data_IF_166265461353
#
_entry.id   IF_166265461353
#
_cell.length_a   1.000
_cell.length_b   1.000
_cell.length_c   1.000
_cell.angle_alpha   90.00
_cell.angle_beta   90.00
_cell.angle_gamma   90.00
#
_symmetry.space_group_name_H-M   'P 1'
#
loop_
_entity.id
_entity.type
_entity.pdbx_description
1 polymer ?
#
# COMPACT_ATOMS: atom_id res chain seq x y z
N UNK A 1 44.20 -17.50 -15.22
CA UNK A 1 43.19 -17.00 -14.30
C UNK A 1 42.43 -16.06 -13.78
N UNK A 2 43.61 -14.43 -14.12
CA UNK A 2 43.46 -13.49 -13.87
C UNK A 2 42.47 -12.63 -14.70
N UNK A 3 41.48 -12.85 -15.45
CA UNK A 3 40.36 -12.66 -16.32
C UNK A 3 39.77 -12.70 -15.43
N UNK A 4 39.03 -13.47 -15.23
CA UNK A 4 37.94 -14.34 -14.28
C UNK A 4 37.71 -13.24 -13.22
N UNK A 5 38.65 -12.66 -12.55
CA UNK A 5 38.68 -11.94 -11.04
C UNK A 5 38.03 -10.46 -11.18
N UNK A 6 38.90 -9.75 -12.41
CA UNK A 6 37.97 -8.96 -13.35
C UNK A 6 37.11 -8.49 -13.34
N UNK A 7 36.55 -9.35 -14.57
CA UNK A 7 35.00 -9.53 -14.80
C UNK A 7 34.11 -9.83 -13.66
N UNK A 8 34.25 -10.28 -12.90
CA UNK A 8 33.65 -9.74 -11.13
C UNK A 8 33.22 -8.86 -10.52
N UNK A 9 34.67 -8.39 -10.38
CA UNK A 9 34.46 -6.75 -9.78
C UNK A 9 33.56 -5.64 -10.46
N UNK A 10 34.01 -6.02 -11.72
CA UNK A 10 32.72 -5.17 -12.94
C UNK A 10 31.72 -5.26 -12.68
N UNK A 11 31.45 -6.71 -12.18
CA UNK A 11 29.88 -7.06 -12.48
C UNK A 11 29.55 -6.89 -10.91
N UNK A 12 30.16 -6.84 -10.26
CA UNK A 12 29.49 -6.58 -8.65
C UNK A 12 29.28 -5.06 -8.66
N UNK A 13 30.12 -3.86 -9.31
CA UNK A 13 29.99 -2.60 -9.24
C UNK A 13 29.28 -1.81 -10.46
N UNK A 14 29.02 -3.08 -11.43
CA UNK A 14 27.36 -2.90 -12.30
C UNK A 14 26.12 -3.27 -11.28
N UNK A 15 26.15 -3.69 -10.97
CA UNK A 15 25.22 -4.02 -10.00
C UNK A 15 24.90 -3.03 -8.98
N UNK A 16 25.77 -1.78 -8.37
CA UNK A 16 25.91 -0.77 -7.81
C UNK A 16 24.64 0.18 -8.48
N UNK A 17 24.48 0.20 -9.06
CA UNK A 17 23.48 1.10 -9.79
C UNK A 17 22.11 0.14 -11.05
N UNK A 18 22.40 -1.19 -11.31
CA UNK A 18 20.71 -1.86 -11.97
C UNK A 18 19.98 -2.25 -10.56
N UNK A 19 20.60 -2.27 -8.84
CA UNK A 19 19.41 -2.75 -8.46
C UNK A 19 18.46 -1.36 -7.76
N UNK A 20 19.37 -0.20 -7.26
CA UNK A 20 18.57 0.91 -6.57
C UNK A 20 17.41 1.43 -7.75
N UNK A 21 17.81 1.11 -9.11
CA UNK A 21 16.34 1.55 -10.06
C UNK A 21 15.04 0.60 -9.81
N UNK A 22 15.65 -0.37 -8.98
CA UNK A 22 14.25 -1.36 -8.99
C UNK A 22 13.32 -1.43 -7.94
N UNK A 23 14.11 0.08 -7.39
CA UNK A 23 12.89 0.91 -6.16
C UNK A 23 12.29 1.55 -6.97
N UNK A 24 12.03 1.92 -7.88
CA UNK A 24 11.43 2.68 -8.99
C UNK A 24 10.98 1.62 -9.90
N UNK A 25 9.61 2.25 -9.99
CA UNK A 25 8.39 1.40 -11.01
C UNK A 25 8.57 2.22 -12.35
N UNK A 26 8.77 1.81 -13.33
CA UNK A 26 8.19 2.36 -15.06
C UNK A 26 6.87 2.60 -15.31
N UNK A 27 6.13 3.92 -15.21
CA UNK A 27 4.80 3.74 -14.93
C UNK A 27 4.33 4.31 -16.91
N UNK A 28 3.42 4.13 -17.97
CA UNK A 28 3.70 4.43 -19.06
C UNK A 28 2.67 5.58 -19.01
N UNK A 29 2.37 7.01 -19.49
CA UNK A 29 1.83 7.79 -19.66
C UNK A 29 0.73 7.49 -20.40
N UNK A 30 -0.48 7.82 -20.09
CA UNK A 30 -1.50 8.15 -21.25
C UNK A 30 -0.96 8.79 -22.42
N UNK A 31 -1.20 9.03 -23.61
CA UNK A 31 -1.72 10.03 -24.42
C UNK A 31 -2.16 10.65 -23.87
N UNK A 32 -1.19 12.15 -23.98
CA UNK A 32 -1.99 13.64 -23.80
C UNK A 32 -2.14 13.37 -25.80
N UNK A 33 -3.26 14.32 -25.67
CA UNK A 33 -3.96 14.73 -26.89
C UNK A 33 -3.14 14.93 -28.13
N UNK A 34 -1.61 15.94 -27.90
CA UNK A 34 -0.90 16.20 -28.64
C UNK A 34 0.41 15.99 -29.12
N UNK A 35 1.07 14.52 -28.74
CA UNK A 35 2.20 13.84 -28.70
C UNK A 35 2.08 12.36 -28.80
N UNK A 36 2.36 11.72 -30.05
CA UNK A 36 2.33 10.65 -30.32
C UNK A 36 3.28 9.44 -29.66
N UNK A 37 3.85 9.78 -28.89
CA UNK A 37 5.02 8.84 -27.77
C UNK A 37 4.56 8.32 -26.82
N UNK A 38 3.79 7.52 -25.62
CA UNK A 38 3.53 7.85 -24.71
C UNK A 38 4.83 8.05 -23.84
N UNK A 39 4.63 8.74 -23.04
CA UNK A 39 5.96 9.48 -22.03
C UNK A 39 6.31 8.52 -21.27
N UNK A 40 7.31 8.13 -20.81
CA UNK A 40 7.16 6.81 -19.15
C UNK A 40 7.57 7.84 -18.02
N UNK A 41 7.48 7.29 -16.99
CA UNK A 41 7.16 8.27 -15.74
C UNK A 41 7.85 7.39 -14.42
N UNK A 42 8.98 7.37 -13.94
CA UNK A 42 8.99 7.07 -12.68
C UNK A 42 8.74 6.86 -11.54
N UNK A 43 7.92 6.02 -10.86
CA UNK A 43 7.03 6.22 -9.58
C UNK A 43 7.90 5.24 -8.27
N UNK A 44 7.73 5.47 -7.18
CA UNK A 44 8.40 4.48 -5.92
C UNK A 44 7.38 3.39 -6.36
N UNK A 45 8.41 2.87 -5.79
CA UNK A 45 7.12 1.20 -5.97
C UNK A 45 6.29 1.24 -4.75
N UNK A 46 5.71 1.48 -3.56
CA UNK A 46 5.35 1.69 -2.84
C UNK A 46 3.97 2.65 -3.40
N UNK A 47 4.26 3.91 -4.75
CA UNK A 47 2.81 4.25 -5.00
C UNK A 47 2.00 3.39 -5.84
N UNK A 48 1.98 1.99 -5.43
CA UNK A 48 0.68 1.09 -5.83
C UNK A 48 -0.41 0.87 -6.00
N UNK A 49 -1.22 1.12 -6.63
CA UNK A 49 -3.02 0.54 -5.94
C UNK A 49 -3.20 -0.47 -4.81
N UNK A 50 -2.03 -1.16 -4.40
CA UNK A 50 -2.61 -1.70 -3.09
C UNK A 50 -2.34 -0.86 -2.02
N UNK A 51 -1.44 -0.27 -1.94
CA UNK A 51 -1.58 0.37 -0.42
C UNK A 51 -2.25 1.41 -0.59
N UNK A 52 -3.28 2.25 -1.52
CA UNK A 52 -4.18 3.26 -1.11
C UNK A 52 -5.22 2.45 -1.24
N UNK A 53 -5.47 1.53 -1.64
CA UNK A 53 -7.01 0.60 -1.67
C UNK A 53 -6.86 -0.28 0.09
N UNK A 54 -5.18 -0.30 0.86
CA UNK A 54 -5.51 -0.62 1.99
C UNK A 54 -5.39 0.53 2.99
N UNK A 55 -5.17 1.52 2.68
CA UNK A 55 -5.68 2.79 3.19
C UNK A 55 -7.34 3.03 3.38
N UNK A 56 -7.79 2.79 2.10
CA UNK A 56 -9.17 2.43 2.03
C UNK A 56 -9.92 2.11 2.60
N UNK A 57 -9.70 0.63 2.82
CA UNK A 57 -9.89 -0.35 3.81
C UNK A 57 -9.96 0.00 5.36
N UNK A 58 -8.93 0.80 5.84
CA UNK A 58 -8.81 1.08 7.30
C UNK A 58 -9.64 2.41 7.68
N UNK A 59 -9.71 3.15 6.34
CA UNK A 59 -10.51 4.49 6.81
C UNK A 59 -12.10 3.78 7.29
N UNK A 60 -12.67 2.87 6.01
CA UNK A 60 -13.94 2.19 6.39
C UNK A 60 -14.18 1.49 7.47
N UNK A 61 -12.94 0.81 8.20
CA UNK A 61 -13.31 -0.06 8.84
C UNK A 61 -13.40 0.50 10.17
N UNK A 62 -12.55 1.97 10.08
CA UNK A 62 -12.29 2.95 11.53
C UNK A 62 -13.75 3.73 11.51
N UNK A 63 -14.56 3.62 10.28
CA UNK A 63 -15.74 4.56 10.48
C UNK A 63 -17.16 3.29 11.20
N UNK A 64 -16.58 2.24 11.01
CA UNK A 64 -17.94 1.32 11.77
C UNK A 64 -17.98 1.91 13.88
N UNK A 65 -19.17 1.43 14.26
CA UNK A 65 -19.38 1.39 15.63
C UNK A 65 -18.14 0.97 16.48
N UNK A 66 -17.54 2.20 17.19
CA UNK A 66 -16.40 1.71 18.20
C UNK A 66 -16.87 1.19 19.44
N UNK A 67 -18.26 1.26 20.34
CA UNK A 67 -18.25 0.20 20.98
C UNK A 67 -20.45 -0.47 20.72
N UNK A 68 -19.99 -0.88 21.77
CA UNK A 68 -21.72 -1.53 21.72
C UNK A 68 -22.94 -0.83 22.07
N UNK A 69 -22.58 0.25 22.56
CA UNK A 69 -23.82 1.46 22.65
C UNK A 69 -23.91 2.43 21.58
N UNK A 70 -22.23 2.54 21.20
CA UNK A 70 -22.44 3.43 19.79
C UNK A 70 -22.82 2.52 18.51
N UNK A 71 -22.92 1.82 18.72
CA UNK A 71 -23.56 0.32 17.55
C UNK A 71 -25.23 0.48 18.02
N UNK A 72 -25.69 0.39 19.32
CA UNK A 72 -26.86 0.14 19.68
C UNK A 72 -27.74 1.88 19.43
N UNK A 73 -26.79 2.77 19.55
CA UNK A 73 -27.28 4.18 19.17
C UNK A 73 -27.66 4.41 17.86
N UNK A 74 -26.65 3.62 16.72
CA UNK A 74 -27.02 3.60 15.04
C UNK A 74 -27.78 2.58 15.05
N UNK A 75 -27.61 1.38 15.45
CA UNK A 75 -29.13 0.33 14.79
C UNK A 75 -29.44 -0.26 16.36
N UNK A 76 -30.87 0.49 16.51
CA UNK A 76 -31.35 0.12 18.08
C UNK A 76 -31.95 -1.24 17.65
N UNK A 77 -32.23 -2.32 18.58
CA UNK A 77 -32.41 -3.56 18.79
C UNK A 77 -33.97 -3.74 18.38
N UNK A 78 -34.45 -2.22 18.87
CA UNK A 78 -36.13 -2.53 18.32
C UNK A 78 -36.57 -2.02 16.83
N UNK A 79 -35.60 -1.51 16.50
CA UNK A 79 -35.67 -1.29 14.68
C UNK A 79 -34.82 -2.47 14.02
N UNK A 80 -34.53 -3.15 15.06
CA UNK A 80 -34.29 -4.51 13.85
C UNK A 80 -34.59 -5.80 14.10
N UNK A 81 -35.89 -5.22 14.78
CA UNK A 81 -37.11 -6.41 15.22
C UNK A 81 -37.47 -7.78 14.40
N UNK A 82 -37.40 -6.97 13.01
CA UNK A 82 -37.46 -7.94 11.48
C UNK A 82 -36.37 -8.68 11.39
N UNK A 83 -35.49 -8.30 11.61
CA UNK A 83 -34.68 -9.38 11.21
C UNK A 83 -34.21 -10.54 12.32
N UNK A 84 -34.39 -10.10 14.13
CA UNK A 84 -34.44 -10.95 14.74
C UNK A 84 -35.55 -11.71 14.72
N UNK A 85 -36.78 -11.48 14.30
CA UNK A 85 -38.01 -12.57 14.36
C UNK A 85 -37.81 -13.51 13.79
N UNK A 86 -36.61 -13.35 12.31
CA UNK A 86 -36.13 -14.83 11.54
C UNK A 86 -35.17 -15.48 12.53
N UNK A 87 -34.28 -14.53 12.63
CA UNK A 87 -33.10 -15.12 13.63
C UNK A 87 -32.24 -14.34 14.75
N UNK A 88 -33.06 -14.55 15.98
CA UNK A 88 -32.54 -14.07 16.96
C UNK A 88 -31.30 -14.07 17.37
N UNK A 89 -30.21 -14.25 17.15
CA UNK A 89 -28.94 -14.14 16.73
C UNK A 89 -28.34 -13.23 15.96
N UNK A 90 -28.79 -12.99 15.06
CA UNK A 90 -28.34 -11.96 13.61
C UNK A 90 -27.95 -10.72 14.49
N UNK A 91 -28.70 -10.06 14.96
CA UNK A 91 -28.64 -8.76 15.81
C UNK A 91 -26.71 -8.83 16.28
N UNK A 92 -26.83 -9.74 17.28
CA UNK A 92 -24.98 -9.98 18.08
C UNK A 92 -24.09 -10.72 17.23
N UNK A 93 -23.88 -11.22 16.04
CA UNK A 93 -23.49 -11.53 15.10
C UNK A 93 -22.86 -10.11 14.59
N UNK A 94 -24.10 -9.61 14.30
CA UNK A 94 -23.77 -8.49 13.20
C UNK A 94 -22.92 -7.06 13.86
N UNK A 95 -23.20 -6.62 15.35
CA UNK A 95 -22.73 -6.51 16.44
C UNK A 95 -21.33 -6.56 16.46
N UNK A 96 -20.86 -7.91 16.22
CA UNK A 96 -19.45 -8.16 17.23
C UNK A 96 -18.86 -8.40 16.08
N UNK A 97 -19.03 -8.33 14.24
CA UNK A 97 -18.53 -8.29 13.39
C UNK A 97 -17.81 -6.83 13.03
N UNK A 98 -18.95 -5.76 13.01
CA UNK A 98 -18.66 -4.39 13.14
C UNK A 98 -17.65 -4.27 14.44
N UNK A 99 -17.42 -4.45 15.21
CA UNK A 99 -16.83 -4.13 16.88
C UNK A 99 -15.53 -4.70 16.28
N UNK A 100 -15.23 -5.79 15.88
CA UNK A 100 -13.94 -6.77 15.74
C UNK A 100 -13.45 -6.01 14.59
N UNK A 101 -13.77 -5.70 13.58
CA UNK A 101 -12.95 -5.06 11.93
C UNK A 101 -12.79 -3.42 12.69
N UNK A 102 -13.58 -3.02 13.26
CA UNK A 102 -14.00 -1.37 14.10
C UNK A 102 -12.11 -1.71 14.51
N UNK A 103 -11.83 -2.48 15.93
CA UNK A 103 -10.74 -2.16 16.67
C UNK A 103 -9.32 -2.80 15.56
N UNK A 104 -9.83 -3.73 14.82
CA UNK A 104 -8.59 -3.91 13.88
C UNK A 104 -7.70 -3.20 12.85
N UNK A 105 -8.84 -2.45 12.40
CA UNK A 105 -8.82 -1.29 12.13
C UNK A 105 -7.98 0.25 12.73
N UNK A 106 -8.47 0.34 13.58
CA UNK A 106 -7.78 1.39 14.32
C UNK A 106 -6.53 0.67 15.25
N UNK A 107 -6.75 -0.29 16.10
CA UNK A 107 -5.30 -0.41 16.30
C UNK A 107 -4.10 -0.47 15.23
N UNK A 108 -4.56 -1.31 13.89
CA UNK A 108 -3.47 -1.18 12.55
C UNK A 108 -2.97 0.31 12.30
N UNK A 109 -4.21 1.61 12.24
CA UNK A 109 -4.16 2.66 11.93
C UNK A 109 -2.90 3.48 13.26
N UNK A 110 -2.99 3.09 14.57
CA UNK A 110 -2.93 3.86 15.56
C UNK A 110 -0.92 3.37 15.74
N UNK A 111 -0.92 1.88 15.63
CA UNK A 111 -0.07 1.53 15.37
C UNK A 111 0.86 1.10 14.41
N UNK A 112 0.59 0.89 13.26
CA UNK A 112 1.60 0.12 12.33
C UNK A 112 1.12 0.64 11.14
N UNK A 113 0.17 1.17 10.56
CA UNK A 113 -0.03 1.76 9.05
C UNK A 113 1.14 2.99 9.15
N UNK A 114 1.12 3.82 9.65
CA UNK A 114 2.36 4.87 9.92
C UNK A 114 3.89 4.53 9.35
N UNK A 115 4.32 3.04 9.62
CA UNK A 115 5.54 2.54 9.50
C UNK A 115 5.72 2.23 7.74
N UNK A 116 4.46 1.90 7.34
CA UNK A 116 4.14 1.73 5.75
C UNK A 116 4.71 2.65 4.75
N UNK A 117 4.85 3.56 5.32
CA UNK A 117 5.24 5.37 4.51
C UNK A 117 6.55 5.39 4.96
N UNK A 118 7.15 5.38 6.24
CA UNK A 118 8.47 5.32 6.71
C UNK A 118 9.46 4.69 5.74
N UNK A 119 8.76 3.55 5.40
CA UNK A 119 9.97 3.05 4.41
C UNK A 119 10.61 3.94 3.41
N UNK A 120 9.61 5.06 2.66
CA UNK A 120 10.48 5.78 1.33
C UNK A 120 10.85 6.74 2.47
N UNK A 121 11.04 7.20 3.55
CA UNK A 121 12.18 7.82 4.74
C UNK A 121 13.73 7.06 4.89
N UNK A 122 12.57 5.42 4.66
CA UNK A 122 14.35 4.68 5.46
C UNK A 122 15.13 4.59 4.07
N UNK A 123 14.46 4.41 2.43
CA UNK A 123 14.88 4.00 1.65
C UNK A 123 15.75 5.31 0.73
N UNK A 124 14.91 7.03 1.25
CA UNK A 124 15.52 8.03 0.76
C UNK A 124 16.51 8.15 1.72
N UNK A 125 16.96 8.00 3.46
CA UNK A 125 18.15 8.06 4.20
C UNK A 125 19.15 7.03 3.74
N UNK A 126 18.93 6.10 3.53
CA UNK A 126 19.89 5.01 2.72
C UNK A 126 20.70 5.43 1.06
N UNK A 127 20.09 5.91 0.47
CA UNK A 127 19.93 7.07 -0.88
C UNK A 127 21.14 7.82 -0.80
N UNK A 128 20.49 9.19 0.27
CA UNK A 128 21.40 10.05 0.45
C UNK A 128 22.58 9.40 0.73
N UNK A 129 22.85 8.79 1.59
CA UNK A 129 24.10 8.09 2.60
C UNK A 129 25.03 7.78 1.02
N UNK A 130 24.24 6.47 0.54
CA UNK A 130 24.69 6.13 -0.70
C UNK A 130 25.77 6.69 -1.77
N UNK A 131 25.12 8.06 -2.01
CA UNK A 131 25.23 8.80 -2.90
C UNK A 131 26.49 9.55 -2.42
N UNK A 132 26.68 10.01 -1.01
CA UNK A 132 27.82 10.06 -0.10
C UNK A 132 28.92 9.45 -0.37
N UNK A 133 29.06 8.06 -0.23
CA UNK A 133 29.80 7.03 0.21
C UNK A 133 30.26 6.63 -1.17
N UNK A 134 29.40 6.63 -2.48
CA UNK A 134 30.33 6.60 -3.68
C UNK A 134 30.75 7.41 -4.19
N UNK A 135 30.83 8.74 -3.56
CA UNK A 135 31.87 9.58 -4.11
C UNK A 135 33.00 9.90 -3.97
N UNK A 136 32.93 9.43 -1.87
CA UNK A 136 33.63 8.82 -1.53
C UNK A 136 34.89 7.80 -1.72
N UNK A 137 34.08 7.00 -2.22
CA UNK A 137 34.89 5.43 -3.29
C UNK A 137 35.39 5.60 -4.28
N UNK A 138 34.84 6.80 -5.39
CA UNK A 138 35.03 7.37 -6.43
C UNK A 138 36.68 7.94 -6.12
N UNK A 139 36.59 8.85 -5.31
CA UNK A 139 38.17 9.33 -4.52
C UNK A 139 38.97 8.52 -4.30
N UNK A 140 38.85 7.20 -3.56
CA UNK A 140 40.05 6.14 -3.15
C UNK A 140 40.35 5.10 -4.46
N UNK A 141 39.32 5.06 -5.40
CA UNK A 141 39.23 3.62 -6.57
C UNK A 141 40.10 4.80 -7.60
N UNK A 142 40.17 6.18 -7.57
CA UNK A 142 40.59 7.01 -8.28
C UNK A 142 42.37 7.04 -8.13
N UNK A 143 42.58 6.91 -6.43
CA UNK A 143 44.39 7.09 -5.95
C UNK A 143 44.68 5.36 -6.44
N UNK A 144 44.10 4.16 -6.25
CA UNK A 144 44.09 3.12 -6.70
C UNK A 144 44.50 2.36 -7.47
N UNK A 145 44.18 3.28 -8.75
CA UNK A 145 44.10 3.54 -10.42
C UNK A 145 45.12 4.52 -10.90
N UNK A 146 45.76 5.21 -9.89
CA UNK A 146 46.99 5.97 -10.24
C UNK A 146 48.03 5.56 -11.31
N UNK A 147 48.32 5.55 -12.53
CA UNK A 147 49.30 5.07 -13.36
C UNK A 147 50.71 4.91 -12.84
N UNK A 148 51.07 5.38 -11.21
CA UNK A 148 52.28 5.04 -10.60
C UNK A 148 52.42 4.05 -10.16
N UNK A 149 51.08 3.15 -9.79
CA UNK A 149 50.72 1.86 -9.21
C UNK A 149 50.92 1.05 -9.83
N UNK A 150 51.10 1.35 -10.93
CA UNK A 150 51.26 0.09 -11.95
C UNK A 150 52.06 -0.86 -12.31
N UNK A 151 53.19 -0.66 -11.16
CA UNK A 151 54.27 -1.84 -10.91
C UNK A 151 54.21 -1.69 -9.33
N UNK A 152 54.03 -3.11 -8.62
CA UNK A 152 54.04 -3.55 -7.27
C UNK A 152 55.06 -2.44 -6.36
N UNK A 153 56.37 -2.36 -6.90
CA UNK A 153 57.26 -1.78 -6.13
C UNK A 153 56.84 -0.46 -6.06
N UNK A 154 55.97 0.45 -6.62
CA UNK A 154 55.67 1.85 -6.74
C UNK A 154 54.79 2.00 -5.52
N UNK A 155 53.84 0.65 -4.90
CA UNK A 155 52.66 0.74 -4.28
C UNK A 155 53.17 1.02 -2.17
N UNK A 156 52.49 2.45 -2.76
CA UNK A 156 53.36 3.37 -1.37
C UNK A 156 51.86 2.97 0.25
N UNK A 157 52.68 3.83 0.99
CA UNK A 157 51.45 3.77 2.28
C UNK A 157 50.16 4.46 1.49
N UNK A 158 49.88 5.72 0.38
CA UNK A 158 48.93 5.84 0.51
C UNK A 158 47.70 5.35 -1.09
N UNK A 159 48.74 4.33 -1.44
CA UNK A 159 47.79 3.06 -1.74
C UNK A 159 47.17 2.10 -0.85
N UNK A 160 47.65 1.52 0.34
CA UNK A 160 47.37 0.69 0.99
C UNK A 160 45.94 1.40 2.07
N UNK A 161 46.13 3.00 2.27
CA UNK A 161 45.51 3.71 3.08
C UNK A 161 43.95 3.88 2.12
N UNK A 162 44.41 4.10 1.20
CA UNK A 162 43.44 3.83 -0.33
C UNK A 162 42.59 3.03 -0.16
N UNK A 163 43.21 1.44 -0.29
CA UNK A 163 42.31 -0.16 -0.34
C UNK A 163 41.87 -0.18 0.96
N UNK A 164 42.31 0.28 2.12
CA UNK A 164 41.87 0.23 3.36
C UNK A 164 40.28 1.01 3.33
N UNK A 165 40.08 2.11 3.08
CA UNK A 165 39.31 3.32 3.01
C UNK A 165 38.51 2.59 2.03
N UNK A 166 38.65 2.49 0.64
CA UNK A 166 37.35 1.17 0.31
C UNK A 166 37.18 0.10 0.48
N UNK A 167 37.40 -0.36 1.62
CA UNK A 167 36.78 -1.55 2.36
C UNK A 167 36.33 -1.30 3.09
N UNK A 168 36.53 -0.15 3.98
CA UNK A 168 35.70 0.42 5.17
C UNK A 168 34.15 0.83 4.10
N UNK A 169 34.30 1.53 3.55
CA UNK A 169 32.64 2.41 2.54
C UNK A 169 32.47 1.41 1.90
N UNK A 170 33.04 0.60 1.79
CA UNK A 170 31.73 -0.67 1.47
C UNK A 170 31.21 -1.92 2.53
N UNK A 171 32.06 -1.56 3.46
CA UNK A 171 31.51 -2.10 4.90
C UNK A 171 30.43 -1.47 5.04
N UNK A 172 30.21 -0.02 5.20
CA UNK A 172 29.52 1.17 5.43
C UNK A 172 28.25 0.82 5.06
N UNK A 173 28.64 0.72 3.22
CA UNK A 173 27.30 0.90 2.68
C UNK A 173 26.47 -0.90 2.81
N UNK A 174 27.10 -1.86 3.06
CA UNK A 174 26.77 -2.95 3.28
C UNK A 174 25.80 -2.98 4.49
N UNK A 175 26.72 -2.67 5.62
CA UNK A 175 25.89 -2.37 6.94
C UNK A 175 24.19 -1.85 6.42
N UNK A 176 24.38 -0.59 6.21
CA UNK A 176 23.48 0.59 5.83
C UNK A 176 22.01 -0.48 4.97
N UNK A 177 22.77 -0.98 4.23
CA UNK A 177 21.50 -1.76 3.62
C UNK A 177 20.57 -3.12 4.15
N UNK A 178 22.02 -3.40 4.76
CA UNK A 178 21.10 -4.45 6.10
C UNK A 178 20.28 -3.93 6.93
N UNK A 179 20.78 -2.84 7.25
CA UNK A 179 19.70 -1.97 8.13
C UNK A 179 18.58 -1.82 7.72
N UNK A 180 18.80 -1.08 6.30
CA UNK A 180 17.26 -0.63 6.11
C UNK A 180 16.63 -1.90 5.55
N UNK A 181 17.21 -3.40 4.91
CA UNK A 181 16.41 -4.52 4.90
C UNK A 181 15.34 -4.91 5.99
N UNK A 182 16.60 -4.75 7.10
CA UNK A 182 15.69 -5.55 8.55
C UNK A 182 14.53 -4.61 9.00
N UNK A 183 14.93 -3.02 8.75
CA UNK A 183 13.40 -1.78 8.76
C UNK A 183 12.32 -2.34 8.23
N UNK A 184 12.46 -2.71 6.59
CA UNK A 184 11.38 -3.04 5.51
C UNK A 184 11.04 -4.43 6.53
N UNK A 185 11.92 -5.32 7.05
CA UNK A 185 11.39 -6.59 7.23
C UNK A 185 10.37 -6.29 8.44
N UNK A 186 10.88 -5.12 9.38
CA UNK A 186 9.79 -5.09 10.76
C UNK A 186 8.55 -4.91 9.98
N UNK A 187 8.46 -3.42 8.90
CA UNK A 187 7.02 -3.39 8.87
C UNK A 187 6.03 -4.51 7.96
N UNK A 188 7.04 -5.52 6.43
CA UNK A 188 6.21 -6.77 6.57
C UNK A 188 5.86 -6.95 7.44
N UNK A 189 6.41 -7.52 8.62
CA UNK A 189 5.69 -8.31 9.81
C UNK A 189 4.53 -7.95 10.40
N UNK A 190 4.92 -6.34 10.56
CA UNK A 190 3.41 -5.43 11.11
C UNK A 190 2.11 -5.63 10.26
N UNK A 191 1.88 -5.86 8.79
CA UNK A 191 1.60 -6.19 7.84
C UNK A 191 0.55 -7.93 7.52
N UNK A 192 1.34 -8.81 8.40
CA UNK A 192 1.46 -9.93 8.18
C UNK A 192 0.49 -10.16 9.39
N UNK A 193 0.71 -9.67 10.79
CA UNK A 193 -0.45 -9.41 11.86
C UNK A 193 -1.73 -8.47 11.67
N UNK A 194 -1.62 -7.88 10.86
CA UNK A 194 -2.71 -6.93 10.41
C UNK A 194 -3.81 -7.93 9.28
N UNK A 195 -2.86 -8.75 8.64
CA UNK A 195 -3.77 -9.60 7.38
C UNK A 195 -4.39 -10.88 8.11
N UNK A 196 -3.37 -11.58 9.27
CA UNK A 196 -4.03 -12.38 9.78
C UNK A 196 -5.18 -12.08 10.16
N UNK A 197 -5.42 -10.95 11.18
CA UNK A 197 -6.78 -10.50 11.81
C UNK A 197 -7.74 -9.95 10.71
N UNK A 198 -7.41 -9.93 9.54
CA UNK A 198 -8.63 -9.76 8.59
C UNK A 198 -9.05 -10.88 8.01
N UNK A 199 -8.02 -11.78 7.88
CA UNK A 199 -8.66 -12.91 7.57
C UNK A 199 -9.56 -13.62 8.50
N UNK A 200 -9.24 -13.56 9.86
CA UNK A 200 -10.39 -14.15 10.40
C UNK A 200 -11.39 -13.21 10.81
N UNK A 201 -11.74 -11.72 10.23
CA UNK A 201 -12.20 -11.46 10.16
C UNK A 201 -13.51 -11.33 8.54
N UNK A 202 -12.27 -11.97 7.64
CA UNK A 202 -13.46 -12.52 6.43
C UNK A 202 -14.33 -13.47 6.42
N UNK A 203 -14.49 -14.48 7.71
CA UNK A 203 -15.44 -15.47 7.81
C UNK A 203 -16.87 -14.73 8.14
N UNK A 204 -16.75 -13.96 9.05
CA UNK A 204 -17.59 -13.21 9.60
C UNK A 204 -18.56 -12.27 8.60
N UNK A 205 -17.49 -11.62 7.83
CA UNK A 205 -17.54 -10.91 6.50
C UNK A 205 -18.53 -11.59 5.39
N UNK A 206 -18.06 -13.04 5.22
CA UNK A 206 -18.52 -13.86 4.08
C UNK A 206 -20.09 -14.42 4.90
N UNK A 207 -20.03 -14.84 6.13
CA UNK A 207 -21.60 -15.14 6.68
C UNK A 207 -22.53 -13.63 6.84
N UNK A 208 -22.08 -12.48 7.12
CA UNK A 208 -22.91 -11.54 6.61
C UNK A 208 -23.38 -10.81 5.31
N UNK A 209 -22.59 -11.35 4.35
CA UNK A 209 -22.77 -11.45 3.08
C UNK A 209 -23.80 -12.74 2.54
N UNK A 210 -23.64 -13.56 2.74
CA UNK A 210 -24.66 -15.00 2.87
C UNK A 210 -25.97 -14.39 3.45
N UNK A 211 -25.95 -13.54 4.56
CA UNK A 211 -27.24 -13.60 5.08
C UNK A 211 -28.23 -12.05 4.58
N UNK A 212 -27.54 -11.14 4.69
CA UNK A 212 -28.01 -10.53 3.65
C UNK A 212 -28.14 -10.11 2.31
N UNK A 213 -27.20 -10.98 1.74
CA UNK A 213 -27.39 -10.14 0.16
C UNK A 213 -27.64 -11.88 -0.77
N UNK A 214 -26.58 -12.62 -0.48
CA UNK A 214 -26.86 -13.73 -1.42
C UNK A 214 -28.21 -14.68 -1.24
N UNK A 215 -28.47 -14.89 -0.04
CA UNK A 215 -29.46 -15.91 1.03
C UNK A 215 -28.27 -17.24 0.40
N UNK A 216 -29.43 -18.18 1.37
CA UNK A 216 -30.67 -18.28 1.52
C UNK A 216 -29.94 -17.96 3.34
N UNK A 217 -30.37 -17.18 3.59
CA UNK A 217 -30.38 -17.02 5.24
C UNK A 217 -30.38 -18.42 6.19
N UNK A 218 -29.45 -18.42 7.01
CA UNK A 218 -29.00 -19.48 7.65
C UNK A 218 -29.49 -19.09 9.54
N UNK A 219 -29.98 -19.91 10.51
CA UNK A 219 -29.96 -19.50 11.79
C UNK A 219 -28.13 -19.38 12.38
N UNK A 220 -28.37 -17.59 12.65
CA UNK A 220 -26.68 -17.94 13.42
C UNK A 220 -25.85 -18.67 14.54
N UNK A 221 -26.82 -19.56 15.10
CA UNK A 221 -26.58 -19.97 16.06
C UNK A 221 -26.29 -21.95 15.55
N UNK A 222 -26.96 -22.26 14.66
CA UNK A 222 -27.18 -23.55 14.32
C UNK A 222 -26.77 -23.66 13.39
N UNK A 223 -26.70 -22.75 12.04
CA UNK A 223 -25.95 -22.78 10.97
C UNK A 223 -26.89 -23.22 9.98
N UNK A 224 -28.18 -23.76 10.05
CA UNK A 224 -29.53 -24.80 9.81
C UNK A 224 -29.95 -23.03 8.72
N UNK A 225 -30.30 -23.51 7.37
CA UNK A 225 -30.87 -22.77 6.38
C UNK A 225 -32.12 -22.68 7.55
N UNK A 226 -33.07 -21.20 7.47
CA UNK A 226 -34.30 -20.83 7.54
C UNK A 226 -35.07 -21.01 6.21
N UNK A 227 -36.24 -21.58 6.92
CA UNK A 227 -37.34 -21.64 6.09
C UNK A 227 -38.70 -20.95 6.01
N UNK A 228 -39.08 -20.32 5.32
CA UNK A 228 -40.40 -19.58 5.51
C UNK A 228 -41.26 -20.30 5.56
N UNK A 229 -42.99 -19.13 5.51
CA UNK A 229 -43.53 -20.49 6.06
C UNK A 229 -44.15 -21.01 4.89
N UNK A 230 -43.82 -20.98 3.96
CA UNK A 230 -44.22 -22.06 2.46
C UNK A 230 -42.96 -23.36 2.39
N UNK A 231 -42.19 -23.23 3.79
CA UNK A 231 -41.29 -24.02 3.40
C UNK A 231 -39.78 -24.41 2.42
N UNK A 232 -40.04 -23.05 1.77
CA UNK A 232 -38.83 -22.52 1.14
C UNK A 232 -37.70 -22.12 1.90
N UNK A 233 -36.36 -21.99 0.78
CA UNK A 233 -35.42 -21.02 1.27
C UNK A 233 -35.41 -19.77 1.74
N UNK A 234 -35.17 -19.47 2.91
CA UNK A 234 -35.86 -17.89 3.34
C UNK A 234 -34.93 -16.65 2.56
N UNK A 235 -35.41 -16.01 1.85
CA UNK A 235 -34.45 -15.29 0.82
C UNK A 235 -33.53 -14.23 2.07
N UNK A 236 -32.37 -13.38 1.50
CA UNK A 236 -31.83 -12.59 2.08
C UNK A 236 -32.37 -11.33 2.60
N UNK A 237 -31.71 -11.14 3.48
CA UNK A 237 -32.42 -9.95 4.44
C UNK A 237 -32.91 -8.76 3.55
N UNK A 238 -32.10 -8.20 2.44
CA UNK A 238 -32.38 -7.11 1.82
C UNK A 238 -33.50 -7.11 1.07
N UNK A 239 -33.74 -8.25 0.41
CA UNK A 239 -34.74 -8.53 -0.17
C UNK A 239 -36.13 -9.31 0.84
N UNK A 240 -35.92 -9.39 1.94
CA UNK A 240 -37.14 -9.33 2.96
C UNK A 240 -37.72 -8.05 3.39
N UNK A 241 -36.70 -6.89 3.84
CA UNK A 241 -37.23 -6.05 4.31
C UNK A 241 -37.62 -5.01 3.25
N UNK A 242 -36.85 -4.72 2.29
CA UNK A 242 -37.60 -3.86 1.33
C UNK A 242 -36.52 -3.78 -0.41
N UNK A 243 -37.65 -3.95 -1.93
CA UNK A 243 -36.95 -4.26 -2.78
C UNK A 243 -35.85 -2.91 -3.34
N UNK A 244 -36.42 -1.45 -2.68
CA UNK A 244 -35.25 -0.71 -2.93
C UNK A 244 -33.66 -0.73 -2.16
N UNK A 245 -34.11 -1.11 -1.19
CA UNK A 245 -32.62 -1.79 -0.37
C UNK A 245 -32.44 -2.82 -1.14
N UNK A 246 -32.66 -3.43 -2.10
CA UNK A 246 -32.22 -4.59 -3.34
C UNK A 246 -30.82 -3.26 -4.33
N UNK A 247 -32.09 -2.46 -5.06
CA UNK A 247 -31.86 -1.22 -5.90
C UNK A 247 -29.92 -0.49 -5.56
N UNK A 248 -30.77 -0.12 -3.95
CA UNK A 248 -29.18 0.77 -3.24
C UNK A 248 -28.07 0.19 -2.97
N UNK A 249 -28.01 -1.25 -3.00
CA UNK A 249 -26.62 -1.95 -2.75
C UNK A 249 -26.08 -2.43 -4.05
N UNK A 250 -26.98 -2.32 -4.96
CA UNK A 250 -26.99 -2.32 -6.55
C UNK A 250 -25.88 -1.35 -7.05
N UNK A 251 -26.45 -0.35 -6.27
CA UNK A 251 -25.96 1.21 -6.74
C UNK A 251 -24.56 1.54 -6.04
N UNK A 252 -24.53 1.09 -4.84
CA UNK A 252 -23.57 0.91 -3.78
C UNK A 252 -22.22 -0.01 -4.44
N UNK A 253 -22.25 -1.01 -5.14
CA UNK A 253 -21.75 -2.28 -5.66
C UNK A 253 -21.00 -1.58 -6.91
N UNK A 254 -21.86 -1.23 -7.67
CA UNK A 254 -21.66 -0.39 -9.01
C UNK A 254 -21.12 0.66 -8.87
N UNK A 255 -20.92 1.91 -7.50
CA UNK A 255 -19.88 2.91 -7.34
C UNK A 255 -18.33 2.41 -7.07
N UNK A 256 -18.45 1.17 -6.17
CA UNK A 256 -17.64 0.66 -5.74
C UNK A 256 -16.40 -0.34 -7.07
N UNK A 257 -17.01 -0.87 -8.01
CA UNK A 257 -16.49 -1.09 -9.16
C UNK A 257 -16.11 -0.05 -10.13
N UNK A 258 -17.10 1.01 -10.22
CA UNK A 258 -16.74 1.85 -11.15
C UNK A 258 -14.99 2.76 -10.27
N UNK A 259 -14.95 2.85 -9.28
CA UNK A 259 -13.76 3.40 -8.26
C UNK A 259 -12.52 2.62 -8.82
N UNK A 260 -12.84 1.20 -8.73
CA UNK A 260 -11.91 0.43 -9.65
C UNK A 260 -11.35 0.65 -11.14
N UNK A 261 -12.57 0.56 -11.53
CA UNK A 261 -12.41 1.61 -13.24
C UNK A 261 -11.39 2.64 -13.50
N UNK A 262 -12.21 3.47 -12.34
CA UNK A 262 -11.90 5.10 -12.37
C UNK A 262 -10.32 4.91 -12.21
N UNK A 263 -9.49 4.30 -11.28
CA UNK A 263 -8.64 3.78 -10.61
C UNK A 263 -7.21 3.23 -11.67
N UNK A 264 -7.85 2.72 -12.56
CA UNK A 264 -6.89 2.16 -14.22
C UNK A 264 -7.08 3.51 -15.03
N UNK A 265 -7.83 4.30 -14.64
CA UNK A 265 -8.08 5.58 -15.72
C UNK A 265 -7.56 6.69 -14.67
N UNK A 266 -6.96 6.84 -13.83
CA UNK A 266 -6.34 7.52 -12.77
C UNK A 266 -4.26 7.32 -13.24
N UNK A 267 -4.22 5.55 -13.18
CA UNK A 267 -3.28 5.50 -13.28
C UNK A 267 -2.53 5.99 -14.60
N UNK A 268 -3.48 5.96 -15.88
CA UNK A 268 -3.15 6.48 -17.10
C UNK A 268 -3.41 8.36 -16.42
N UNK A 269 -4.39 9.08 -16.07
CA UNK A 269 -4.39 10.35 -16.47
C UNK A 269 -3.79 10.94 -15.43
N UNK A 270 -3.29 10.52 -14.55
CA UNK A 270 -3.04 11.44 -12.76
C UNK A 270 -1.42 11.47 -12.99
N UNK A 271 -0.64 11.59 -14.02
CA UNK A 271 0.99 11.66 -14.09
C UNK A 271 0.90 13.37 -14.17
N UNK A 272 0.05 13.52 -14.71
CA UNK A 272 -0.14 15.09 -14.89
C UNK A 272 -0.48 15.91 -14.20
N UNK A 273 -1.13 15.83 -13.37
CA UNK A 273 -2.02 16.47 -11.96
C UNK A 273 -2.13 15.59 -10.54
N UNK A 274 -1.36 15.92 -9.45
CA UNK A 274 -1.21 15.50 -8.17
C UNK A 274 -2.40 15.50 -7.09
N UNK A 275 -3.49 15.25 -8.48
CA UNK A 275 -4.96 15.55 -7.52
C UNK A 275 -6.32 14.75 -8.24
N UNK A 276 -6.42 13.78 -7.59
CA UNK A 276 -8.08 13.46 -7.75
C UNK A 276 -7.80 12.34 -6.83
N UNK A 277 -9.27 12.13 -6.15
CA UNK A 277 -9.75 11.32 -5.48
C UNK A 277 -10.30 9.96 -5.16
N UNK A 278 -10.14 8.79 -3.99
CA UNK A 278 -10.33 7.31 -4.08
C UNK A 278 -11.61 7.91 -3.07
N UNK A 279 -13.04 7.82 -3.43
CA UNK A 279 -14.05 7.73 -2.37
C UNK A 279 -14.60 6.17 -1.94
N UNK A 280 -14.62 6.26 -0.57
CA UNK A 280 -15.01 4.90 0.19
C UNK A 280 -16.14 5.07 1.11
N UNK A 281 -16.76 4.02 0.54
CA UNK A 281 -18.35 4.32 1.07
C UNK A 281 -19.14 3.73 1.92
N UNK A 282 -18.97 4.63 3.14
CA UNK A 282 -19.47 4.00 4.59
C UNK A 282 -21.03 4.55 4.82
N UNK A 283 -22.44 3.66 5.37
CA UNK A 283 -23.18 4.99 5.40
C UNK A 283 -23.36 6.42 6.24
N UNK A 284 -22.34 5.91 7.16
CA UNK A 284 -22.22 6.40 8.67
C UNK A 284 -21.52 7.72 8.18
N UNK A 285 -20.16 8.02 6.96
CA UNK A 285 -19.73 8.80 6.03
C UNK A 285 -19.03 8.69 4.58
N UNK A 286 -19.47 9.09 4.08
CA UNK A 286 -18.89 9.18 2.37
C UNK A 286 -17.43 9.68 2.59
N UNK A 287 -16.31 8.70 2.81
CA UNK A 287 -15.09 9.58 3.45
C UNK A 287 -14.37 9.54 2.33
N UNK A 288 -14.30 10.86 1.88
CA UNK A 288 -13.02 11.00 0.74
C UNK A 288 -11.57 10.50 1.42
N UNK A 289 -10.99 9.68 0.20
CA UNK A 289 -9.81 9.63 1.23
C UNK A 289 -8.54 9.58 0.76
N UNK A 290 -8.41 10.46 -0.57
CA UNK A 290 -7.77 11.77 -0.93
C UNK A 290 -8.48 12.96 -1.30
N UNK A 291 -7.63 14.21 -1.81
CA UNK A 291 -8.24 15.11 -1.22
C UNK A 291 -8.45 16.42 -2.51
N UNK A 292 -9.40 15.86 -3.11
CA UNK A 292 -9.76 16.73 -4.48
C UNK A 292 -11.30 16.36 -4.68
N UNK A 293 -12.26 16.72 -4.27
CA UNK A 293 -14.01 16.28 -4.54
C UNK A 293 -13.65 16.49 -6.66
N UNK A 294 -14.23 15.40 -6.81
CA UNK A 294 -14.32 14.99 -8.32
C UNK A 294 -15.91 15.46 -8.47
N UNK A 295 -16.73 16.54 -9.31
CA UNK A 295 -17.71 16.17 -9.82
C UNK A 295 -19.24 15.02 -9.64
N UNK A 296 -17.77 13.66 -10.03
CA UNK A 296 -18.77 12.30 -9.97
C UNK A 296 -18.92 12.06 -8.81
N UNK A 297 -18.05 11.66 -8.15
CA UNK A 297 -18.30 11.61 -6.33
C UNK A 297 -18.99 12.37 -5.14
N UNK A 298 -19.06 13.31 -5.61
CA UNK A 298 -19.62 14.10 -5.38
C UNK A 298 -21.72 14.17 -5.63
N UNK A 299 -21.48 14.01 -6.57
CA UNK A 299 -22.97 13.12 -7.45
C UNK A 299 -23.42 11.84 -6.83
N UNK A 300 -22.22 11.17 -6.56
CA UNK A 300 -22.61 9.80 -5.98
C UNK A 300 -22.90 9.73 -4.52
N UNK A 301 -22.19 10.91 -3.81
CA UNK A 301 -22.42 10.78 -1.95
C UNK A 301 -24.22 11.57 -2.31
N UNK A 302 -24.47 12.91 -3.29
CA UNK A 302 -25.89 13.24 -3.13
C UNK A 302 -26.88 12.16 -3.61
N UNK A 303 -26.53 11.43 -4.68
CA UNK A 303 -27.57 9.98 -4.84
C UNK A 303 -28.13 9.44 -3.59
N UNK A 304 -26.98 8.77 -2.62
CA UNK A 304 -26.85 8.62 -1.71
C UNK A 304 -27.93 9.16 -0.49
N UNK A 305 -27.69 10.50 -0.56
CA UNK A 305 -28.39 11.15 0.72
C UNK A 305 -29.72 11.76 -0.14
N UNK A 306 -29.49 11.92 -1.50
CA UNK A 306 -31.18 11.32 -1.82
C UNK A 306 -31.87 9.79 -1.67
N UNK A 307 -31.45 9.06 -1.70
CA UNK A 307 -31.90 7.71 -1.26
C UNK A 307 -32.18 7.42 0.42
N UNK A 308 -31.51 8.00 0.96
CA UNK A 308 -31.12 7.89 2.61
C UNK A 308 -33.18 8.71 2.85
N UNK A 309 -32.55 10.28 2.16
CA UNK A 309 -34.40 11.54 2.45
C UNK A 309 -35.62 10.07 2.21
N UNK A 310 -35.58 9.63 0.91
CA UNK A 310 -36.20 9.53 0.04
C UNK A 310 -37.00 7.57 1.42
N UNK A 311 -35.91 6.98 1.54
CA UNK A 311 -36.00 6.28 2.75
C UNK A 311 -36.58 6.83 4.20
N UNK A 312 -36.33 7.73 4.63
CA UNK A 312 -36.67 8.53 5.93
C UNK A 312 -37.74 8.99 5.71
N UNK A 313 -39.12 8.93 4.57
CA UNK A 313 -39.99 9.40 4.85
C UNK A 313 -40.67 7.57 4.69
N UNK A 314 -40.30 7.16 4.84
CA UNK A 314 -40.76 5.77 5.26
C UNK A 314 -40.11 5.32 6.85
N UNK A 315 -41.24 4.38 8.14
CA UNK A 315 -40.81 4.06 8.93
C UNK A 315 -39.39 4.39 9.68
N UNK A 316 -39.18 4.35 10.85
CA UNK A 316 -37.59 4.32 11.51
C UNK A 316 -36.90 3.26 11.29
N UNK A 317 -37.45 1.57 11.66
CA UNK A 317 -37.52 0.70 11.06
C UNK A 317 -36.40 0.78 9.93
N UNK A 318 -37.41 1.07 8.64
CA UNK A 318 -36.83 0.60 7.25
C UNK A 318 -35.30 1.29 7.16
N UNK A 319 -35.68 2.90 7.67
CA UNK A 319 -34.14 3.49 7.79
C UNK A 319 -33.15 2.85 8.40
N UNK A 320 -33.49 2.38 9.54
CA UNK A 320 -32.61 1.89 10.25
C UNK A 320 -31.99 0.55 9.59
N UNK A 321 -32.98 -0.19 9.02
CA UNK A 321 -32.48 -1.50 8.34
C UNK A 321 -31.73 -1.30 6.94
N UNK A 322 -32.22 -0.06 6.37
CA UNK A 322 -31.57 0.37 5.22
C UNK A 322 -29.85 0.61 5.56
N UNK A 323 -30.02 1.17 6.53
CA UNK A 323 -28.26 1.84 6.49
C UNK A 323 -27.79 0.61 7.11
N UNK A 324 -28.13 -0.51 8.03
CA UNK A 324 -27.36 -1.72 7.98
C UNK A 324 -26.89 -2.61 6.97
N UNK A 325 -28.15 -2.79 6.15
CA UNK A 325 -27.81 -3.77 5.04
C UNK A 325 -26.54 -2.73 4.05
N UNK A 326 -26.45 -1.43 4.31
CA UNK A 326 -25.59 -1.01 3.14
C UNK A 326 -24.12 -0.91 3.94
N UNK A 327 -24.25 -0.80 4.72
CA UNK A 327 -22.83 -0.96 5.76
C UNK A 327 -22.20 -2.02 5.48
N UNK A 328 -23.23 -3.50 5.51
CA UNK A 328 -22.65 -4.58 5.39
C UNK A 328 -22.68 -4.72 4.18
N UNK A 329 -23.17 -4.15 2.97
CA UNK A 329 -22.63 -4.24 1.67
C UNK A 329 -21.52 -3.59 1.55
N UNK A 330 -21.29 -2.51 1.74
CA UNK A 330 -19.74 -1.61 1.51
C UNK A 330 -18.40 -2.44 2.23
N UNK A 331 -18.89 -3.30 3.33
CA UNK A 331 -17.69 -3.81 4.12
C UNK A 331 -17.85 -5.54 3.34
N UNK A 332 -18.45 -6.09 2.75
CA UNK A 332 -18.46 -7.10 2.06
C UNK A 332 -17.56 -7.02 0.66
N UNK A 333 -18.25 -5.83 -0.16
CA UNK A 333 -17.04 -5.07 -1.39
C UNK A 333 -16.10 -5.10 -1.19
N UNK A 334 -15.78 -4.37 0.34
CA UNK A 334 -14.16 -4.12 1.20
C UNK A 334 -13.66 -5.65 1.15
N UNK A 335 -14.33 -6.47 1.44
CA UNK A 335 -13.53 -7.28 1.77
C UNK A 335 -13.54 -8.44 0.33
N UNK A 336 -14.37 -8.21 -0.34
CA UNK A 336 -14.07 -9.69 -1.68
C UNK A 336 -12.50 -9.29 -2.14
N UNK A 337 -12.04 -8.28 -2.31
CA UNK A 337 -10.61 -8.24 -3.04
C UNK A 337 -9.65 -7.47 -1.82
N UNK A 338 -10.31 -7.73 -0.73
CA UNK A 338 -8.95 -6.84 0.49
C UNK A 338 -7.31 -7.91 0.82
N UNK A 339 -7.97 -9.24 0.82
CA UNK A 339 -6.40 -10.13 1.01
C UNK A 339 -5.44 -10.12 -0.20
N UNK A 340 -6.05 -10.02 -1.48
CA UNK A 340 -4.91 -9.89 -2.40
C UNK A 340 -4.38 -8.40 -2.54
N UNK A 341 -5.14 -7.59 -1.93
CA UNK A 341 -4.56 -6.02 -1.72
C UNK A 341 -3.47 -5.94 -0.91
N UNK A 342 -3.93 -6.42 0.54
CA UNK A 342 -2.76 -6.91 1.53
C UNK A 342 -1.51 -7.22 0.97
N UNK A 343 -1.76 -8.82 0.03
CA UNK A 343 -1.20 -9.68 -0.83
C UNK A 343 -0.18 -9.05 -1.42
N UNK A 344 -0.55 -7.75 -2.79
CA UNK A 344 0.15 -7.45 -3.39
C UNK A 344 1.16 -5.67 -2.69
N UNK A 345 0.22 -5.67 -1.15
CA UNK A 345 1.28 -4.59 -0.73
C UNK A 345 2.23 -5.01 -0.30
N UNK A 346 2.20 -6.09 1.07
CA UNK A 346 2.93 -7.04 0.84
C UNK A 346 4.15 -7.15 0.05
N UNK A 347 3.92 -8.06 -1.33
CA UNK A 347 5.19 -8.26 -2.17
C UNK A 347 5.61 -6.46 -3.00
N UNK A 348 5.24 -5.59 -2.67
CA UNK A 348 5.53 -4.04 -3.15
C UNK A 348 6.99 -4.32 -2.19
N UNK A 349 6.37 -4.50 -0.90
CA UNK A 349 7.62 -4.45 0.09
C UNK A 349 8.42 -5.32 0.21
N UNK A 350 8.20 -6.91 -0.42
CA UNK A 350 9.16 -7.80 -0.44
C UNK A 350 10.32 -7.51 -1.25
N UNK A 351 9.88 -6.76 -2.79
CA UNK A 351 10.51 -6.19 -3.98
C UNK A 351 11.62 -5.76 -3.36
N UNK A 352 11.19 -4.50 -2.33
CA UNK A 352 12.41 -3.43 -2.08
C UNK A 352 13.24 -4.04 -1.19
N UNK A 353 12.60 -4.53 0.25
CA UNK A 353 13.58 -5.27 0.77
C UNK A 353 14.46 -5.97 0.16
N UNK A 354 13.77 -7.30 -0.88
CA UNK A 354 14.63 -8.36 -1.42
C UNK A 354 16.05 -7.34 -2.73
N UNK A 355 15.64 -5.97 -2.57
CA UNK A 355 16.54 -5.01 -3.69
C UNK A 355 18.16 -4.31 -2.34
N UNK A 356 17.71 -4.30 -1.15
CA UNK A 356 18.47 -4.18 0.02
C UNK A 356 19.36 -5.45 0.21
N UNK A 357 18.89 -6.17 0.37
CA UNK A 357 19.47 -7.72 0.60
C UNK A 357 20.23 -7.73 -0.13
N UNK A 358 20.04 -7.39 -1.83
CA UNK A 358 21.22 -8.08 -2.87
C UNK A 358 22.18 -7.27 -2.98
N UNK A 359 22.07 -5.40 -2.42
CA UNK A 359 22.78 -5.00 -2.45
C UNK A 359 23.41 -5.33 -1.10
N UNK A 360 23.60 -5.46 -0.23
CA UNK A 360 24.46 -5.44 1.33
C UNK A 360 25.36 -7.26 0.61
N UNK A 361 24.90 -8.28 -0.12
CA UNK A 361 25.61 -9.29 -0.52
C UNK A 361 26.49 -8.53 -1.60
N UNK A 362 26.30 -8.00 -2.52
CA UNK A 362 27.07 -7.65 -3.90
C UNK A 362 28.14 -6.26 -2.96
N UNK A 363 28.14 -5.62 -2.09
CA UNK A 363 29.12 -4.91 -0.80
C UNK A 363 29.88 -5.88 -0.41
N UNK A 364 29.16 -6.80 0.09
CA UNK A 364 29.99 -8.19 0.79
C UNK A 364 31.22 -8.90 0.07
N UNK A 365 30.66 -9.10 -1.19
CA UNK A 365 31.30 -9.82 -2.19
C UNK A 365 32.53 -8.99 -2.52
N UNK A 366 32.30 -7.42 -3.05
CA UNK A 366 33.37 -6.62 -3.55
C UNK A 366 34.52 -6.55 -1.98
N UNK A 367 34.05 -6.57 -1.26
CA UNK A 367 34.72 -6.61 0.01
C UNK A 367 35.92 -7.46 -0.01
N UNK A 368 35.27 -9.29 -0.05
CA UNK A 368 35.85 -9.80 -0.08
C UNK A 368 36.90 -9.84 -1.50
N UNK A 369 36.53 -9.35 -2.72
CA UNK A 369 37.81 -9.15 -3.79
C UNK A 369 38.20 -8.15 -3.58
N UNK A 370 38.22 -6.85 -2.90
CA UNK A 370 38.89 -6.11 -2.67
C UNK A 370 40.21 -6.71 -1.69
N UNK A 371 39.68 -7.35 -0.91
CA UNK A 371 41.04 -8.15 0.20
C UNK A 371 41.77 -8.99 -0.55
N UNK A 372 41.46 -9.64 -1.59
CA UNK A 372 41.84 -10.82 -2.03
C UNK A 372 42.82 -10.27 -3.39
N UNK A 373 42.34 -9.05 -3.76
CA UNK A 373 43.24 -8.11 -5.13
C UNK A 373 44.58 -7.92 -4.79
N UNK A 374 45.33 -8.21 -4.00
CA UNK A 374 46.99 -7.98 -3.92
C UNK A 374 47.47 -8.61 -4.98
N UNK A 375 47.10 -9.81 -5.76
CA UNK A 375 47.91 -10.30 -6.32
C UNK A 375 48.01 -9.86 -7.69
N UNK A 376 47.31 -9.25 -8.51
CA UNK A 376 47.45 -8.59 -10.08
C UNK A 376 46.61 -7.32 -10.19
N UNK A 377 47.01 -6.43 -10.82
CA UNK A 377 46.19 -5.51 -11.31
C UNK A 377 46.91 -5.49 -12.70
N UNK A 378 46.24 -6.18 -13.68
CA UNK A 378 46.58 -6.53 -15.05
C UNK A 378 46.38 -4.90 -15.81
N UNK A 379 47.31 -5.01 -17.03
CA UNK A 379 47.53 -3.90 -17.90
C UNK A 379 46.37 -3.00 -19.01
N UNK A 380 45.66 -3.61 -18.36
CA UNK A 380 44.19 -2.38 -18.87
C UNK A 380 43.57 -1.02 -17.51
N UNK A 381 44.60 -1.12 -16.51
CA UNK A 381 44.33 0.27 -15.81
C UNK A 381 43.21 1.65 -15.96
N UNK A 382 43.63 1.97 -17.51
CA UNK A 382 42.74 2.89 -17.78
C UNK A 382 41.69 2.85 -18.07
N UNK A 383 41.13 1.57 -18.78
CA UNK A 383 39.47 0.84 -19.51
C UNK A 383 39.25 0.79 -17.98
N UNK A 384 39.70 -0.08 -16.74
CA UNK A 384 39.03 -0.16 -15.91
C UNK A 384 38.51 0.82 -14.84
N UNK A 385 39.42 2.01 -14.94
CA UNK A 385 39.74 3.26 -14.08
C UNK A 385 37.78 4.50 -14.94
N UNK A 386 38.03 3.94 -16.32
CA UNK A 386 37.15 4.52 -16.87
C UNK A 386 35.78 3.84 -16.69
N UNK A 387 35.70 2.73 -16.55
CA UNK A 387 34.18 2.05 -16.41
C UNK A 387 33.83 2.01 -14.92
N UNK A 388 34.85 2.09 -14.36
CA UNK A 388 34.57 1.80 -13.01
C UNK A 388 34.07 3.64 -11.89
N UNK A 389 34.77 4.36 -12.64
CA UNK A 389 34.71 5.51 -12.41
C UNK A 389 32.83 5.99 -13.20
N UNK A 390 32.53 5.82 -14.38
CA UNK A 390 31.20 5.62 -15.13
C UNK A 390 29.88 4.74 -14.25
N UNK A 391 30.79 3.75 -13.60
CA UNK A 391 28.97 2.50 -13.19
C UNK A 391 29.13 3.33 -11.54
N UNK A 392 30.12 4.19 -11.46
CA UNK A 392 29.86 4.92 -9.62
C UNK A 392 29.02 5.56 -10.27
N UNK A 393 28.97 7.00 -11.26
CA UNK A 393 28.51 8.01 -11.40
C UNK A 393 27.02 7.45 -11.84
N UNK A 394 26.71 6.34 -12.55
CA UNK A 394 25.72 6.05 -12.95
C UNK A 394 24.56 5.07 -11.91
N UNK A 395 25.34 4.95 -10.24
CA UNK A 395 24.69 4.99 -9.22
C UNK A 395 24.35 5.69 -8.21
N UNK A 396 25.04 6.67 -8.58
CA UNK A 396 24.69 8.44 -8.20
C UNK A 396 23.70 8.64 -8.85
N UNK A 397 23.44 8.90 -9.93
CA UNK A 397 22.49 8.83 -10.34
C UNK A 397 20.71 8.35 -10.18
N UNK A 398 20.97 7.17 -10.05
CA UNK A 398 20.47 6.20 -10.19
C UNK A 398 19.76 6.33 -8.77
N UNK A 399 20.36 6.70 -7.59
CA UNK A 399 19.71 6.59 -6.04
C UNK A 399 19.46 8.24 -5.94
N UNK A 400 19.85 9.37 -6.93
CA UNK A 400 19.15 10.48 -7.00
C UNK A 400 17.89 10.34 -7.39
N UNK A 401 17.21 9.60 -8.46
CA UNK A 401 16.14 8.88 -9.09
C UNK A 401 15.24 8.62 -8.02
N UNK A 402 15.75 7.56 -7.24
CA UNK A 402 15.49 6.86 -6.37
C UNK A 402 14.79 7.88 -5.34
N UNK A 403 15.58 8.60 -4.76
CA UNK A 403 14.99 10.11 -3.67
C UNK A 403 14.04 10.36 -3.88
N UNK A 404 14.09 11.15 -5.26
CA UNK A 404 13.13 12.19 -6.07
C UNK A 404 11.48 11.16 -5.81
N UNK A 405 11.84 10.25 -6.37
CA UNK A 405 10.08 8.84 -6.80
C UNK A 405 9.97 8.75 -5.30
N UNK A 406 10.70 9.09 -4.15
CA UNK A 406 10.12 8.47 -2.94
C UNK A 406 9.84 9.80 -1.85
N UNK A 407 10.66 10.88 -2.64
CA UNK A 407 9.90 12.42 -2.02
C UNK A 407 8.84 12.30 -2.47
N UNK A 408 8.42 12.28 -3.67
CA UNK A 408 7.11 12.36 -4.70
C UNK A 408 6.22 11.70 -3.73
N UNK A 409 6.49 10.24 -3.68
CA UNK A 409 5.01 9.08 -3.04
C UNK A 409 5.21 9.85 -1.14
N UNK A 410 6.15 10.87 -0.56
CA UNK A 410 5.99 11.00 0.55
C UNK A 410 4.99 12.08 0.50
N UNK A 411 5.20 13.43 -0.42
CA UNK A 411 4.16 14.28 -0.91
C UNK A 411 3.06 14.26 -0.88
N UNK A 412 2.49 13.03 -1.63
CA UNK A 412 0.93 11.78 -1.55
C UNK A 412 0.66 11.52 -0.29
N UNK A 413 1.27 11.50 0.63
CA UNK A 413 0.83 11.34 2.13
C UNK A 413 0.51 12.26 2.53
N UNK A 414 -0.62 11.68 3.41
CA UNK A 414 -2.14 12.86 3.67
C UNK A 414 -1.36 13.13 5.22
N UNK A 415 -2.38 14.31 5.39
CA UNK A 415 -2.52 14.98 6.64
C UNK A 415 -3.94 14.85 6.39
N UNK A 416 -4.48 13.75 7.67
CA UNK A 416 -6.43 14.10 7.80
C UNK A 416 -6.96 15.49 8.04
N UNK A 417 -7.08 16.27 7.24
CA UNK A 417 -7.95 17.45 7.78
C UNK A 417 -9.07 16.95 8.14
N UNK A 418 -10.11 17.23 9.47
CA UNK A 418 -10.84 17.33 10.14
C UNK A 418 -11.81 17.67 8.85
N UNK A 419 -13.02 17.25 8.53
CA UNK A 419 -14.00 17.27 7.37
C UNK A 419 -14.89 18.38 7.83
N UNK A 420 -15.10 19.61 7.48
CA UNK A 420 -15.56 20.74 7.32
C UNK A 420 -16.87 20.53 7.97
N UNK A 421 -17.11 20.96 9.26
CA UNK A 421 -18.02 20.68 10.03
C UNK A 421 -19.49 20.79 9.31
N UNK A 422 -20.51 19.95 9.23
CA UNK A 422 -21.73 19.70 8.20
C UNK A 422 -22.31 20.31 9.31
N UNK A 423 -22.56 21.37 9.59
CA UNK A 423 -23.15 21.65 10.92
C UNK A 423 -25.09 20.97 10.78
N UNK A 424 -25.66 21.03 11.89
CA UNK A 424 -26.91 20.27 12.11
C UNK A 424 -27.99 20.09 11.02
N UNK A 425 -28.46 19.80 11.09
CA UNK A 425 -29.36 19.55 9.56
C UNK A 425 -30.63 20.61 9.88
N UNK A 426 -31.00 21.27 9.11
CA UNK A 426 -31.87 22.73 9.42
C UNK A 426 -32.97 21.87 10.21
N UNK A 427 -33.28 22.25 11.71
CA UNK A 427 -34.53 22.21 12.13
C UNK A 427 -35.69 22.39 11.83
N UNK A 428 -36.80 21.73 11.74
CA UNK A 428 -37.92 21.72 10.53
C UNK A 428 -38.73 22.95 11.53
N UNK A 429 -38.89 24.26 10.91
CA UNK A 429 -39.95 25.14 11.38
C UNK A 429 -41.50 24.30 10.61
#
# INVERSE_FOLDING_TARGET
MSTTTNSKTIEVIENLYKLPLKAVATVQLPEGSDSKEPKEKDCFLLKCRSYYDLQAYLFAGMKLPSSSDDYERLYPKENCAKLTEVDSGIYEVTKKGFLDIQKSCERFNREDFGYIPQVAGSVQTYSKNAIFLAGKLKEQVAVILDDKYEEESNRDKKFNDSKNACRSLLQLLQNRSSETAKSISDVITRIDGFQKETELNFEAVCFLKKEYRTGPVVDSLTKKEKLDKELKPFPPYCKYIHGQIEELNKEVEKNIKRRDEEYEIWKHSTIVASTSVLYIWCPAASVPVMSVFTDRAIKADAAWQAAKIALAQNKADITTLTALSVNITGLCVLFDDLSDKIAAAKEALHNIKELFDKQSQNFGDAIHMFSNADETIDESLFIQKLLLQDCIDRAIKAFEKVIKSAEDFKKTEFKVEPMPDVGPLPEQS
#
